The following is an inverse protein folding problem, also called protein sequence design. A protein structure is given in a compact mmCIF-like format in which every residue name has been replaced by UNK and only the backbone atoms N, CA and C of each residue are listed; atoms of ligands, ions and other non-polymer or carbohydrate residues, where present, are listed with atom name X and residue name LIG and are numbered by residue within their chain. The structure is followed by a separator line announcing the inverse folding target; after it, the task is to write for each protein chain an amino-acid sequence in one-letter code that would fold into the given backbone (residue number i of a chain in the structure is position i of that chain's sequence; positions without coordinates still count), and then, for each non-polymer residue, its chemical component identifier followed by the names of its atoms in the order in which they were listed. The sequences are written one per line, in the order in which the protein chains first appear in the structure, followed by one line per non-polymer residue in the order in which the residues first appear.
data_IF_253367992801
#
_entry.id   IF_253367992801
#
_cell.length_a   1.000
_cell.length_b   1.000
_cell.length_c   1.000
_cell.angle_alpha   90.00
_cell.angle_beta   90.00
_cell.angle_gamma   90.00
#
_symmetry.space_group_name_H-M   'P 1'
#
loop_
_entity.id
_entity.type
_entity.pdbx_description
1 polymer ?
#
# COMPACT_ATOMS: atom_id res chain seq x y z
N UNK A 1 12.08 5.45 -19.50
CA UNK A 1 11.67 4.48 -18.38
C UNK A 1 10.13 3.55 -18.52
N UNK A 2 10.13 2.22 -18.88
CA UNK A 2 8.83 1.69 -18.50
C UNK A 2 8.59 0.92 -17.31
N UNK A 3 7.35 1.02 -16.69
CA UNK A 3 7.36 0.50 -15.68
C UNK A 3 6.24 -0.53 -15.64
N UNK A 4 6.39 -1.62 -15.15
CA UNK A 4 5.39 -2.60 -15.24
C UNK A 4 4.73 -2.30 -13.52
N UNK A 5 3.44 -2.29 -13.54
CA UNK A 5 2.59 -2.80 -12.59
C UNK A 5 1.33 -3.79 -12.35
N UNK A 6 1.86 -4.66 -11.72
CA UNK A 6 0.97 -5.94 -11.51
C UNK A 6 -0.12 -5.83 -10.67
N UNK A 7 -1.15 -6.06 -10.79
CA UNK A 7 -2.49 -5.47 -10.15
C UNK A 7 -3.38 -4.60 -10.28
N UNK A 8 -4.46 -4.78 -10.12
CA UNK A 8 -5.83 -3.80 -11.00
C UNK A 8 -6.59 -3.43 -9.62
N UNK A 9 -6.12 -3.64 -8.74
CA UNK A 9 -7.22 -2.88 -7.26
C UNK A 9 -6.52 -1.46 -6.68
N UNK A 10 -6.95 -1.18 -5.60
CA UNK A 10 -6.39 0.21 -5.24
C UNK A 10 -5.43 1.02 -5.13
N UNK A 11 -3.98 -0.12 -4.56
CA UNK A 11 -2.81 0.18 -4.55
C UNK A 11 -2.61 0.32 -6.04
N UNK A 12 -2.59 -0.93 -7.14
CA UNK A 12 -2.15 -0.51 -8.27
C UNK A 12 -2.74 0.55 -9.47
N UNK A 13 -3.97 1.03 -8.94
CA UNK A 13 -4.50 2.15 -9.59
C UNK A 13 -4.19 3.09 -9.75
N UNK A 14 -3.66 3.13 -8.43
CA UNK A 14 -3.29 4.81 -7.77
C UNK A 14 -1.60 5.13 -7.75
N UNK A 15 -1.28 3.55 -7.96
CA UNK A 15 0.29 3.78 -8.09
C UNK A 15 0.37 4.21 -9.74
N UNK A 16 -0.42 3.46 -10.97
CA UNK A 16 -0.26 3.32 -12.22
C UNK A 16 -0.68 5.39 -12.26
N UNK A 17 -1.73 5.62 -11.69
CA UNK A 17 -1.96 7.19 -11.81
C UNK A 17 -1.16 8.10 -11.22
N UNK A 18 0.23 7.39 -10.77
CA UNK A 18 0.93 8.44 -10.01
C UNK A 18 2.20 8.45 -10.92
N UNK A 19 2.38 7.16 -11.58
CA UNK A 19 3.57 7.42 -12.32
C UNK A 19 3.13 7.46 -13.62
N UNK A 20 1.75 7.37 -14.16
CA UNK A 20 1.87 8.12 -15.47
C UNK A 20 1.37 9.42 -15.17
N UNK A 21 1.01 10.37 -14.17
CA UNK A 21 1.10 11.68 -13.65
C UNK A 21 2.59 12.49 -13.90
N UNK A 22 3.76 11.46 -13.86
CA UNK A 22 4.95 12.07 -13.80
C UNK A 22 5.70 11.45 -15.14
N UNK A 23 4.84 10.92 -16.28
CA UNK A 23 5.37 11.35 -17.55
C UNK A 23 6.22 9.66 -17.81
N UNK A 24 6.12 8.44 -17.15
CA UNK A 24 6.67 7.56 -17.27
C UNK A 24 5.05 6.54 -18.25
N UNK A 25 5.63 5.83 -19.22
CA UNK A 25 5.35 4.37 -19.77
C UNK A 25 4.47 3.30 -19.33
N UNK A 26 3.70 3.19 -18.53
CA UNK A 26 3.31 2.11 -18.02
C UNK A 26 2.56 1.07 -18.30
N UNK A 27 2.92 -0.64 -18.38
CA UNK A 27 2.14 -1.47 -18.55
C UNK A 27 1.74 -2.27 -17.39
N UNK A 28 -0.03 -1.98 -17.49
CA UNK A 28 -0.47 -2.31 -16.07
C UNK A 28 -1.41 -4.01 -16.34
N UNK A 29 -0.46 -4.91 -15.57
CA UNK A 29 -1.34 -6.37 -15.72
C UNK A 29 -2.49 -6.82 -14.56
N UNK A 30 -3.28 -7.07 -15.48
CA UNK A 30 -4.68 -7.63 -14.96
C UNK A 30 -4.42 -8.72 -14.61
N UNK A 31 -5.38 -9.55 -14.18
CA UNK A 31 -5.80 -10.98 -14.35
C UNK A 31 -6.87 -11.25 -15.03
N UNK A 32 -7.79 -10.85 -15.50
CA UNK A 32 -9.07 -10.72 -15.98
C UNK A 32 -9.57 -9.20 -17.03
N UNK A 33 -9.89 -9.25 -18.19
CA UNK A 33 -10.35 -7.66 -18.66
C UNK A 33 -11.38 -6.96 -18.12
N UNK A 34 -12.36 -7.83 -17.13
CA UNK A 34 -12.97 -7.12 -16.32
C UNK A 34 -12.57 -5.91 -15.20
N UNK A 35 -11.36 -7.20 -14.67
CA UNK A 35 -9.95 -6.20 -13.79
C UNK A 35 -9.75 -4.97 -14.44
N UNK A 36 -9.07 -5.10 -15.43
CA UNK A 36 -8.56 -4.11 -16.53
C UNK A 36 -9.54 -2.82 -16.35
N UNK A 37 -10.60 -3.25 -17.03
CA UNK A 37 -11.75 -1.88 -17.16
C UNK A 37 -12.08 -1.41 -16.38
N UNK A 38 -12.19 -1.78 -14.87
CA UNK A 38 -12.64 -1.39 -13.80
C UNK A 38 -11.43 -0.35 -12.99
N UNK A 39 -10.02 -1.03 -13.61
CA UNK A 39 -8.62 -0.03 -12.91
C UNK A 39 -9.38 1.49 -14.16
N UNK A 40 -9.59 0.94 -15.50
CA UNK A 40 -9.37 2.03 -16.08
C UNK A 40 -10.21 3.19 -15.77
N UNK A 41 -11.46 2.74 -15.57
CA UNK A 41 -12.46 3.81 -15.22
C UNK A 41 -12.30 4.49 -13.67
N UNK A 42 -11.36 3.34 -12.50
CA UNK A 42 -10.84 4.03 -11.49
C UNK A 42 -9.63 5.58 -12.01
N UNK A 43 -8.80 4.86 -13.10
CA UNK A 43 -8.02 5.88 -13.23
C UNK A 43 -8.83 7.35 -14.00
N UNK A 44 -9.43 7.02 -14.93
CA UNK A 44 -10.53 7.85 -15.40
C UNK A 44 -10.84 9.10 -14.47
N UNK A 45 -11.98 8.57 -13.97
CA UNK A 45 -12.27 9.49 -12.37
C UNK A 45 -11.07 9.61 -11.31
N UNK A 46 -10.17 9.27 -11.17
CA UNK A 46 -9.05 9.93 -10.64
C UNK A 46 -8.05 11.22 -11.56
N UNK A 47 -8.05 11.20 -12.81
CA UNK A 47 -7.58 12.17 -13.54
C UNK A 47 -8.91 13.23 -13.31
N UNK A 48 -10.03 12.33 -14.07
CA UNK A 48 -11.37 13.75 -13.99
C UNK A 48 -11.38 14.53 -12.75
N UNK A 49 -10.96 13.72 -11.50
CA UNK A 49 -11.10 14.57 -9.91
C UNK A 49 -9.86 15.45 -9.87
N UNK A 50 -8.82 15.57 -10.41
CA UNK A 50 -7.28 15.98 -11.15
C UNK A 50 -7.48 17.44 -11.43
N UNK A 51 -8.05 17.35 -12.36
CA UNK A 51 -8.93 18.35 -13.14
C UNK A 51 -9.88 19.24 -13.12
N UNK A 52 -10.75 18.81 -11.86
CA UNK A 52 -11.93 19.22 -11.21
C UNK A 52 -10.94 20.40 -10.46
N UNK A 53 -10.17 19.78 -9.76
CA UNK A 53 -8.80 20.32 -8.97
C UNK A 53 -8.07 21.31 -9.31
N UNK A 54 -8.15 21.49 -10.48
CA UNK A 54 -6.84 22.67 -11.30
C UNK A 54 -5.58 21.61 -11.24
N UNK A 55 -5.00 20.69 -10.99
CA UNK A 55 -3.69 20.23 -10.86
C UNK A 55 -3.16 19.96 -12.65
N UNK A 56 -4.27 18.89 -12.67
CA UNK A 56 -3.59 18.91 -14.29
C UNK A 56 -5.11 19.26 -15.71
N UNK A 57 -4.46 19.44 -16.92
CA UNK A 57 -5.62 19.39 -18.08
C UNK A 57 -5.93 18.50 -18.48
N UNK A 58 -6.83 18.84 -19.07
CA UNK A 58 -7.75 17.57 -20.29
C UNK A 58 -6.55 17.11 -21.48
N UNK A 59 -5.71 18.05 -21.90
CA UNK A 59 -4.90 17.38 -22.50
C UNK A 59 -3.80 16.89 -21.97
N UNK A 60 -3.56 16.81 -20.52
CA UNK A 60 -2.43 15.94 -19.80
C UNK A 60 -2.88 14.60 -19.31
N UNK A 61 -4.21 14.65 -19.44
CA UNK A 61 -4.97 13.18 -19.24
C UNK A 61 -4.79 12.77 -20.37
N UNK A 62 -4.88 13.15 -21.29
CA UNK A 62 -4.64 12.61 -22.90
C UNK A 62 -3.45 11.88 -23.03
N UNK A 63 -2.76 12.51 -22.79
CA UNK A 63 -1.11 12.18 -22.79
C UNK A 63 -0.65 11.22 -21.46
N UNK A 64 -0.91 10.89 -20.54
CA UNK A 64 -1.41 10.06 -19.54
C UNK A 64 -1.98 8.77 -19.91
N UNK A 65 -3.03 9.11 -20.36
CA UNK A 65 -3.92 7.69 -20.95
C UNK A 65 -3.36 6.90 -22.36
N UNK A 66 -2.34 7.94 -22.87
CA UNK A 66 -1.47 7.48 -24.41
C UNK A 66 -0.44 6.86 -23.62
N UNK A 67 0.16 6.76 -22.86
CA UNK A 67 1.24 6.35 -22.17
C UNK A 67 1.18 5.05 -20.91
N UNK A 68 -0.22 4.72 -21.02
CA UNK A 68 -0.83 3.20 -20.62
C UNK A 68 -1.05 2.16 -21.29
N UNK A 69 -0.52 0.64 -21.24
CA UNK A 69 -0.52 -0.08 -21.79
C UNK A 69 -1.40 -0.72 -21.00
N UNK A 70 -1.88 -1.77 -21.20
CA UNK A 70 -3.56 -2.86 -20.64
C UNK A 70 -3.12 -4.06 -20.70
N UNK A 71 -2.77 -5.19 -19.93
CA UNK A 71 -3.02 -6.63 -20.42
C UNK A 71 -3.10 -7.74 -19.29
N UNK A 72 -3.30 -8.35 -19.94
CA UNK A 72 -3.24 -9.77 -18.84
C UNK A 72 -2.43 -11.03 -19.46
N UNK A 73 -1.58 -10.89 -20.13
CA UNK A 73 -0.17 -11.33 -20.58
C UNK A 73 1.17 -10.91 -19.78
N UNK A 74 1.74 -11.82 -19.08
CA UNK A 74 2.59 -11.31 -18.55
C UNK A 74 3.91 -11.03 -19.30
N UNK A 75 4.35 -11.47 -20.42
CA UNK A 75 4.71 -11.09 -21.61
C UNK A 75 5.13 -9.45 -22.08
N UNK A 76 4.13 -9.38 -21.92
CA UNK A 76 4.26 -7.46 -22.04
C UNK A 76 5.09 -6.93 -20.90
N UNK A 77 5.34 -7.28 -20.09
CA UNK A 77 6.52 -6.79 -18.94
C UNK A 77 7.83 -6.84 -19.95
N UNK A 78 8.16 -7.55 -20.64
CA UNK A 78 9.64 -8.08 -20.89
C UNK A 78 10.61 -6.87 -21.40
N UNK A 79 9.91 -5.99 -21.80
CA UNK A 79 11.23 -4.78 -21.75
C UNK A 79 10.96 -3.36 -20.54
N UNK A 80 10.18 -4.13 -18.92
CA UNK A 80 9.98 -3.11 -18.04
C UNK A 80 11.33 -2.99 -17.38
N UNK A 81 11.97 -1.60 -17.32
CA UNK A 81 12.50 -1.49 -16.50
C UNK A 81 12.60 -1.67 -14.55
N UNK A 82 11.21 -1.41 -14.19
CA UNK A 82 10.73 -1.79 -12.99
C UNK A 82 9.92 -2.24 -13.10
N UNK A 83 9.45 -3.33 -12.02
CA UNK A 83 7.77 -4.01 -12.24
C UNK A 83 7.57 -3.40 -10.57
N UNK A 84 6.45 -3.35 -10.12
CA UNK A 84 6.28 -2.67 -8.91
C UNK A 84 4.78 -4.35 -8.77
N UNK A 85 4.78 -5.60 -7.94
CA UNK A 85 3.76 -5.89 -7.71
C UNK A 85 2.92 -4.95 -7.08
N UNK A 86 1.34 -5.03 -7.01
CA UNK A 86 0.29 -4.78 -5.99
C UNK A 86 -0.57 -5.39 -5.59
N UNK A 87 -0.38 -6.67 -6.05
CA UNK A 87 -2.01 -7.82 -5.76
C UNK A 87 -2.22 -7.51 -4.11
N UNK A 88 -3.54 -8.65 -3.71
CA UNK A 88 -3.94 -8.77 -2.65
C UNK A 88 -3.02 -9.02 -1.55
N UNK A 89 -3.20 -9.23 -0.43
CA UNK A 89 -1.80 -9.34 0.39
C UNK A 89 -2.07 -10.73 1.17
N UNK A 90 -1.95 -11.75 -0.26
CA UNK A 90 -2.16 -13.07 0.41
C UNK A 90 -0.49 -13.57 -0.37
N UNK A 91 0.20 -14.63 0.61
CA UNK A 91 1.56 -14.66 0.64
C UNK A 91 1.73 -15.30 -0.65
N UNK A 92 0.81 -16.52 -0.71
CA UNK A 92 0.58 -18.08 -2.07
C UNK A 92 0.33 -17.15 -3.31
N UNK A 93 -0.49 -15.63 -3.19
CA UNK A 93 -0.25 -15.20 -4.20
C UNK A 93 0.65 -14.47 -4.80
N UNK A 94 0.99 -13.28 -4.17
CA UNK A 94 2.17 -12.75 -4.28
C UNK A 94 3.20 -14.00 -4.48
N UNK A 95 3.72 -14.75 -3.94
CA UNK A 95 4.72 -15.76 -4.82
C UNK A 95 4.81 -16.50 -6.01
N UNK A 96 3.11 -16.71 -6.27
CA UNK A 96 2.95 -17.06 -8.10
C UNK A 96 2.91 -15.92 -8.77
N UNK A 97 2.60 -14.54 -8.16
CA UNK A 97 2.75 -13.45 -8.93
C UNK A 97 4.36 -13.62 -9.20
N UNK A 98 5.39 -13.06 -8.27
CA UNK A 98 6.62 -12.41 -8.43
C UNK A 98 7.39 -13.78 -9.41
N UNK A 99 7.37 -15.51 -9.25
CA UNK A 99 7.67 -15.97 -10.05
C UNK A 99 7.45 -15.40 -11.82
N UNK A 100 5.96 -15.38 -11.39
CA UNK A 100 5.47 -14.95 -13.11
C UNK A 100 6.07 -13.84 -13.52
N UNK A 101 6.52 -12.55 -12.67
CA UNK A 101 7.41 -11.58 -13.15
C UNK A 101 8.85 -12.04 -13.62
N UNK A 102 9.69 -12.59 -12.66
CA UNK A 102 11.01 -12.99 -12.56
C UNK A 102 10.65 -14.05 -14.29
N UNK A 103 10.10 -15.03 -14.39
CA UNK A 103 9.95 -15.58 -15.77
C UNK A 103 10.20 -14.73 -16.90
N UNK A 104 9.87 -13.74 -16.96
CA UNK A 104 9.53 -12.61 -18.13
C UNK A 104 10.28 -11.51 -18.48
N UNK A 105 10.83 -10.82 -17.29
CA UNK A 105 11.71 -10.04 -17.32
C UNK A 105 12.80 -9.94 -17.56
N UNK A 106 13.63 -8.95 -18.13
CA UNK A 106 14.86 -9.11 -18.21
C UNK A 106 15.91 -9.18 -16.56
N UNK A 107 16.91 -9.68 -16.90
CA UNK A 107 18.03 -9.80 -15.23
C UNK A 107 18.51 -8.59 -14.75
N UNK A 108 17.80 -7.37 -15.72
CA UNK A 108 18.52 -6.09 -15.38
C UNK A 108 17.33 -5.47 -14.37
N UNK A 109 16.18 -6.01 -14.87
CA UNK A 109 14.83 -5.21 -14.53
C UNK A 109 14.85 -5.65 -12.60
N UNK A 110 14.07 -4.20 -12.24
CA UNK A 110 13.85 -4.25 -10.69
C UNK A 110 12.69 -4.67 -10.57
N UNK A 111 12.67 -5.85 -9.80
CA UNK A 111 11.20 -6.28 -9.21
C UNK A 111 11.02 -5.71 -7.74
N UNK A 112 9.83 -5.07 -7.46
CA UNK A 112 9.31 -4.68 -6.35
C UNK A 112 8.30 -5.32 -5.99
N UNK A 113 7.62 -5.05 -4.72
CA UNK A 113 6.47 -5.12 -4.13
C UNK A 113 5.98 -4.10 -3.33
N UNK A 114 4.90 -4.22 -3.29
CA UNK A 114 4.12 -3.34 -2.76
C UNK A 114 3.78 -3.46 -1.07
N UNK A 115 3.99 -4.68 -0.92
CA UNK A 115 3.50 -5.67 0.39
C UNK A 115 3.26 -4.21 1.94
N UNK A 116 2.65 -4.61 2.66
CA UNK A 116 2.85 -3.70 3.73
C UNK A 116 3.29 -4.53 5.24
N UNK A 117 3.41 -5.79 5.02
CA UNK A 117 3.37 -7.26 6.04
C UNK A 117 3.90 -7.89 5.60
N UNK A 118 4.22 -8.39 4.55
CA UNK A 118 4.96 -9.83 4.73
C UNK A 118 6.26 -9.01 4.22
N UNK A 119 7.46 -10.16 4.59
CA UNK A 119 9.01 -9.80 4.50
C UNK A 119 9.97 -9.72 3.51
N UNK A 120 10.11 -8.91 2.65
CA UNK A 120 10.92 -8.64 1.75
C UNK A 120 11.96 -9.47 1.50
N UNK A 121 12.29 -10.05 2.96
CA UNK A 121 13.57 -10.88 2.44
C UNK A 121 13.05 -12.48 2.08
N UNK A 122 11.94 -12.82 2.66
CA UNK A 122 11.07 -13.60 2.21
C UNK A 122 10.68 -14.08 0.92
N UNK A 123 10.27 -13.18 0.37
CA UNK A 123 9.82 -12.95 -1.09
C UNK A 123 10.84 -12.99 -2.48
N UNK A 124 12.30 -12.10 -1.51
CA UNK A 124 13.04 -12.14 -2.35
C UNK A 124 13.83 -13.58 -2.19
N UNK A 125 13.71 -14.73 -1.72
CA UNK A 125 14.17 -15.89 -1.71
C UNK A 125 13.61 -17.16 -3.01
N UNK A 126 12.48 -15.85 -3.45
CA UNK A 126 12.17 -17.01 -4.19
C UNK A 126 12.47 -16.98 -5.24
N UNK A 127 13.29 -15.92 -5.97
CA UNK A 127 13.52 -15.62 -7.27
C UNK A 127 15.27 -15.47 -7.10
N UNK A 128 15.41 -15.94 -8.39
CA UNK A 128 17.03 -16.82 -8.71
C UNK A 128 18.35 -15.21 -8.86
N UNK A 129 17.17 -14.19 -8.65
CA UNK A 129 18.26 -12.69 -8.36
C UNK A 129 17.41 -11.94 -7.47
N UNK A 130 18.10 -12.67 -6.14
CA UNK A 130 17.17 -11.56 -4.88
C UNK A 130 17.74 -10.47 -5.05
N UNK A 131 19.14 -10.13 -5.48
CA UNK A 131 20.09 -8.82 -5.10
C UNK A 131 19.06 -7.44 -5.86
N UNK A 132 17.99 -8.06 -7.14
CA UNK A 132 17.18 -7.02 -7.77
C UNK A 132 15.51 -6.70 -7.01
N UNK A 133 15.43 -7.64 -6.23
CA UNK A 133 14.18 -7.77 -5.03
C UNK A 133 13.95 -6.79 -4.06
N UNK A 134 13.14 -5.88 -3.69
CA UNK A 134 12.86 -4.78 -2.81
C UNK A 134 11.46 -4.38 -2.67
N UNK A 135 11.33 -3.87 -1.88
CA UNK A 135 9.34 -3.04 -0.72
C UNK A 135 9.70 -1.89 -1.61
N UNK A 136 8.76 -1.42 -2.00
CA UNK A 136 8.47 0.43 -2.31
C UNK A 136 7.09 0.08 -1.74
N UNK A 137 7.14 0.53 -0.25
CA UNK A 137 5.70 0.79 0.44
C UNK A 137 5.12 2.15 -0.13
N UNK A 138 3.70 2.01 -0.95
CA UNK A 138 2.96 3.26 -0.64
C UNK A 138 2.15 3.19 -0.08
N UNK A 139 1.31 4.81 0.24
CA UNK A 139 0.77 4.70 1.12
C UNK A 139 -0.94 4.97 0.24
N UNK A 140 -1.71 4.50 0.94
CA UNK A 140 -3.39 4.69 0.33
C UNK A 140 -3.54 6.26 0.73
N UNK A 141 -4.32 7.09 0.01
CA UNK A 141 -4.26 6.87 -1.49
C UNK A 141 -2.55 7.28 -2.20
N UNK A 142 -1.96 6.45 -3.14
CA UNK A 142 -0.77 6.33 -3.66
C UNK A 142 -0.68 7.58 -4.76
N UNK A 143 -1.63 8.16 -5.50
CA UNK A 143 -1.22 9.29 -5.95
C UNK A 143 -1.18 10.80 -4.94
N UNK A 144 -1.64 10.66 -4.24
CA UNK A 144 -1.84 11.88 -2.82
C UNK A 144 -0.74 11.71 -1.81
N UNK A 145 -0.29 10.78 -1.35
CA UNK A 145 0.56 10.63 -0.53
C UNK A 145 1.93 10.55 -0.40
N UNK A 146 2.63 11.70 0.33
CA UNK A 146 3.85 12.28 -0.17
C UNK A 146 5.06 11.38 0.16
N UNK A 147 4.70 10.40 0.89
CA UNK A 147 5.64 9.30 1.38
C UNK A 147 5.76 7.71 0.81
N UNK A 148 6.80 7.18 0.97
CA UNK A 148 7.18 5.46 0.43
C UNK A 148 8.30 5.41 1.39
N UNK A 149 7.72 3.59 1.74
CA UNK A 149 9.06 3.42 2.81
C UNK A 149 9.53 2.55 1.53
N UNK A 150 10.82 2.87 1.00
CA UNK A 150 11.76 2.09 0.33
C UNK A 150 12.68 0.61 1.33
N UNK A 151 12.18 -1.00 1.44
CA UNK A 151 12.29 -1.74 1.91
C UNK A 151 13.18 -2.34 1.43
N UNK A 152 14.50 -2.62 1.84
CA UNK A 152 15.72 -3.27 1.74
C UNK A 152 15.34 -4.82 2.47
N UNK A 153 15.24 -5.79 1.73
CA UNK A 153 15.80 -7.02 2.25
C UNK A 153 17.30 -7.27 2.78
N UNK A 154 16.93 -8.59 2.55
CA UNK A 154 18.89 -9.03 3.26
C UNK A 154 20.06 -8.94 2.31
N UNK A 155 19.11 -9.62 0.60
CA UNK A 155 20.43 -9.50 -0.23
C UNK A 155 19.73 -8.35 -1.42
N UNK A 156 19.13 -7.80 -1.06
CA UNK A 156 18.78 -6.69 -1.91
C UNK A 156 20.31 -5.69 -1.96
N UNK A 157 20.18 -5.36 -3.20
CA UNK A 157 22.12 -4.76 -3.67
C UNK A 157 21.51 -3.11 -3.49
N UNK A 158 22.03 -2.56 -3.05
CA UNK A 158 22.37 -1.03 -3.24
C UNK A 158 22.37 -0.37 -4.23
N UNK A 159 22.81 -0.64 -5.33
CA UNK A 159 22.24 -0.63 -6.89
C UNK A 159 20.73 -0.81 -6.79
N UNK A 160 20.38 -1.35 -7.20
CA UNK A 160 18.62 -1.78 -6.77
C UNK A 160 17.74 -0.64 -6.31
N UNK A 161 18.35 -1.01 -4.92
CA UNK A 161 17.66 0.37 -3.92
C UNK A 161 18.00 1.88 -4.18
N UNK A 162 19.26 2.13 -5.18
CA UNK A 162 19.51 3.68 -5.67
C UNK A 162 18.57 4.06 -6.97
N UNK A 163 18.41 2.97 -7.30
CA UNK A 163 17.14 2.63 -8.39
C UNK A 163 16.35 2.99 -8.95
N UNK A 164 15.53 2.48 -7.16
CA UNK A 164 14.09 2.62 -7.42
C UNK A 164 13.87 3.70 -6.34
N UNK A 165 15.14 4.42 -5.28
CA UNK A 165 14.81 5.63 -5.04
C UNK A 165 14.76 7.01 -5.77
N UNK A 166 15.51 6.47 -7.01
CA UNK A 166 15.80 7.55 -8.12
C UNK A 166 14.21 7.63 -8.43
N UNK A 167 13.50 6.29 -8.55
CA UNK A 167 12.17 6.43 -9.36
C UNK A 167 11.07 7.11 -7.90
N UNK A 168 11.62 6.67 -7.01
CA UNK A 168 10.43 6.93 -6.50
C UNK A 168 10.48 9.08 -6.28
N UNK A 169 11.55 9.94 -6.00
CA UNK A 169 12.05 10.71 -5.91
C UNK A 169 11.41 11.30 -7.03
N UNK A 170 11.82 10.52 -8.42
CA UNK A 170 11.26 11.17 -9.14
C UNK A 170 9.62 11.55 -9.73
N UNK A 171 8.55 10.75 -8.75
CA UNK A 171 7.70 10.39 -8.37
C UNK A 171 6.94 11.65 -7.49
N UNK A 172 7.88 12.60 -7.37
CA UNK A 172 7.72 13.31 -6.13
C UNK A 172 7.77 13.08 -4.54
N UNK A 173 7.89 11.91 -4.18
CA UNK A 173 8.10 10.92 -3.22
C UNK A 173 9.55 11.33 -2.26
N UNK A 174 8.97 11.54 -0.86
CA UNK A 174 10.05 11.19 0.22
C UNK A 174 10.04 9.95 0.48
N UNK A 175 11.02 9.73 0.01
CA UNK A 175 11.47 8.24 0.57
C UNK A 175 12.41 7.92 1.78
N UNK A 176 11.86 6.92 2.18
CA UNK A 176 12.21 6.58 3.96
C UNK A 176 12.52 5.07 3.54
N UNK A 177 14.23 5.37 3.70
CA UNK A 177 14.78 3.57 3.62
C UNK A 177 14.32 3.19 4.81
N UNK A 178 13.78 1.91 4.76
CA UNK A 178 13.45 1.04 5.64
C UNK A 178 14.42 -0.60 5.68
N UNK A 179 15.06 -1.21 6.58
CA UNK A 179 15.48 -2.56 6.93
C UNK A 179 14.44 -3.16 6.97
N UNK A 180 14.41 -4.38 6.43
CA UNK A 180 12.90 -5.37 6.13
C UNK A 180 12.65 -5.66 7.45
N UNK A 181 11.77 -5.56 8.27
CA UNK A 181 11.19 -5.69 9.42
C UNK A 181 9.82 -5.73 9.79
N UNK A 182 8.94 -6.67 10.72
CA UNK A 182 7.14 -6.64 11.11
C UNK A 182 7.13 -5.55 10.79
N UNK A 183 6.22 -5.15 9.83
CA UNK A 183 5.35 -4.03 10.12
C UNK A 183 6.19 -2.57 9.35
N UNK A 184 7.34 -3.08 8.84
CA UNK A 184 8.09 -1.75 8.44
C UNK A 184 8.42 -0.55 9.83
N UNK A 185 8.30 0.64 9.43
CA UNK A 185 8.43 1.86 10.39
C UNK A 185 6.79 2.09 10.44
N UNK A 186 6.08 2.47 9.19
CA UNK A 186 4.64 3.19 9.86
C UNK A 186 3.49 2.15 10.30
N UNK A 187 3.50 0.87 9.81
CA UNK A 187 2.59 0.08 10.61
C UNK A 187 3.26 -0.35 11.72
N UNK A 188 4.15 -0.51 12.17
CA UNK A 188 5.10 -0.48 13.69
C UNK A 188 4.51 0.67 14.65
N UNK A 189 5.08 1.81 14.18
CA UNK A 189 4.37 2.91 15.22
C UNK A 189 2.67 2.98 14.83
N UNK A 190 1.98 2.92 13.98
CA UNK A 190 0.26 3.21 13.76
C UNK A 190 -0.38 2.31 14.46
N UNK A 191 -0.03 0.69 14.57
CA UNK A 191 -0.71 -0.14 15.32
C UNK A 191 -0.33 0.20 16.94
N UNK A 192 0.86 0.40 17.13
CA UNK A 192 1.02 0.43 18.44
C UNK A 192 0.05 1.77 19.33
N UNK A 193 0.48 2.64 18.42
CA UNK A 193 -0.56 3.66 18.92
C UNK A 193 -2.43 3.53 18.48
N UNK A 194 -2.66 3.15 18.10
CA UNK A 194 -3.97 2.93 17.60
C UNK A 194 -4.37 1.44 18.96
N UNK A 195 -3.82 0.56 19.30
CA UNK A 195 -3.86 -0.80 20.24
C UNK A 195 -3.59 0.45 21.35
N UNK A 196 -2.31 1.24 21.82
CA UNK A 196 -2.71 1.82 23.26
C UNK A 196 -3.91 3.09 22.90
N UNK A 197 -4.29 3.18 22.20
CA UNK A 197 -5.31 4.19 22.13
C UNK A 197 -6.92 3.17 22.66
N UNK A 198 -6.80 1.97 22.14
CA UNK A 198 -7.89 1.27 22.53
C UNK A 198 -7.81 0.79 24.22
N UNK A 199 -6.50 0.45 24.82
CA UNK A 199 -6.45 -0.09 26.02
C UNK A 199 -6.68 1.42 26.93
N UNK A 200 -6.51 2.58 26.69
CA UNK A 200 -6.93 3.49 26.92
C UNK A 200 -8.59 3.81 27.60
N UNK A 201 -9.40 3.31 26.05
CA UNK A 201 -10.59 3.40 26.12
C UNK A 201 -11.44 2.50 26.90
N UNK A 202 -10.56 0.93 27.11
CA UNK A 202 -11.27 0.03 27.76
C UNK A 202 -10.88 0.09 29.28
N UNK A 203 -9.91 0.40 29.67
CA UNK A 203 -9.43 0.87 31.34
C UNK A 203 -10.42 2.30 31.43
N UNK A 204 -11.09 2.92 30.68
CA UNK A 204 -12.10 3.81 31.18
C UNK A 204 -11.43 5.13 31.46
N UNK A 205 -10.59 5.24 30.86
CA UNK A 205 -9.37 6.89 31.14
C UNK A 205 -10.04 7.66 30.85
N UNK A 206 -10.44 7.62 29.22
CA UNK A 206 -11.24 8.75 28.90
C UNK A 206 -12.05 7.85 27.88
N UNK A 207 -13.19 8.92 27.30
CA UNK A 207 -14.07 8.25 26.03
C UNK A 207 -13.32 8.22 24.90
N UNK A 208 -13.79 7.68 23.91
CA UNK A 208 -13.47 7.53 22.40
C UNK A 208 -13.26 8.84 21.71
N UNK A 209 -14.28 10.00 22.39
CA UNK A 209 -14.10 11.23 21.49
C UNK A 209 -12.82 12.47 22.55
N UNK A 210 -12.54 11.90 23.54
CA UNK A 210 -11.55 12.43 24.53
C UNK A 210 -10.15 12.32 24.13
N UNK A 211 -10.00 10.59 23.59
CA UNK A 211 -8.96 10.33 23.32
C UNK A 211 -8.50 10.95 21.78
N UNK A 212 -9.74 10.50 20.46
CA UNK A 212 -9.62 11.49 19.48
C UNK A 212 -8.84 12.73 19.37
N UNK A 213 -9.91 13.66 20.33
CA UNK A 213 -9.61 15.39 20.41
C UNK A 213 -8.23 15.14 20.88
N UNK A 214 -7.72 14.70 21.75
CA UNK A 214 -6.00 14.84 22.11
C UNK A 214 -5.53 14.45 20.87
N UNK A 215 -5.53 13.20 20.18
CA UNK A 215 -4.74 12.98 19.10
C UNK A 215 -4.75 14.47 17.92
N UNK A 216 -5.71 15.45 17.88
CA UNK A 216 -6.06 16.30 16.93
C UNK A 216 -5.86 17.06 17.54
N UNK A 217 -6.15 17.72 18.44
CA UNK A 217 -5.37 19.06 19.09
C UNK A 217 -4.18 19.26 19.99
N UNK A 218 -3.69 17.69 20.48
CA UNK A 218 -2.77 17.90 21.57
C UNK A 218 -1.32 17.53 19.97
N UNK A 219 -1.66 16.64 19.39
CA UNK A 219 -0.80 16.11 18.76
C UNK A 219 -0.81 16.75 17.38
N UNK A 220 -1.68 17.39 17.00
CA UNK A 220 -2.02 18.27 15.76
C UNK A 220 -2.47 17.12 14.45
N UNK A 221 -2.63 15.58 14.65
CA UNK A 221 -2.85 14.54 13.90
C UNK A 221 -4.13 15.03 13.06
N UNK A 222 -4.14 15.03 11.96
CA UNK A 222 -5.40 15.31 11.13
C UNK A 222 -6.70 14.17 11.31
N UNK A 223 -6.06 13.11 11.85
CA UNK A 223 -7.43 12.28 12.53
C UNK A 223 -7.26 11.68 13.91
N UNK A 224 -8.07 11.59 14.15
CA UNK A 224 -7.82 10.58 16.06
C UNK A 224 -7.62 9.00 15.72
N UNK A 225 -7.64 8.28 16.43
CA UNK A 225 -6.44 6.84 16.55
C UNK A 225 -7.44 6.19 16.62
N UNK A 226 -9.08 5.93 17.35
CA UNK A 226 -10.20 5.31 17.14
C UNK A 226 -10.74 5.57 15.65
N UNK A 227 -11.20 7.14 15.42
CA UNK A 227 -11.53 7.44 14.27
C UNK A 227 -10.61 7.20 12.69
N UNK A 228 -9.51 6.68 12.81
CA UNK A 228 -7.75 6.40 11.97
C UNK A 228 -8.29 4.10 11.80
N UNK A 229 -8.50 3.82 12.93
CA UNK A 229 -8.82 2.66 13.13
C UNK A 229 -9.98 1.88 12.25
N UNK A 230 -11.10 2.68 12.93
CA UNK A 230 -12.58 2.71 12.10
C UNK A 230 -12.37 2.95 10.40
N UNK A 231 -11.44 4.00 10.02
CA UNK A 231 -10.93 4.20 8.40
C UNK A 231 -10.55 3.04 7.85
N UNK A 232 -9.12 2.54 8.46
CA UNK A 232 -9.07 1.42 7.64
C UNK A 232 -9.15 0.14 8.00
N UNK A 233 -10.19 -0.32 8.98
CA UNK A 233 -10.99 -0.95 9.22
C UNK A 233 -10.10 -2.20 10.26
N UNK A 234 -11.41 -2.27 11.63
CA UNK A 234 -10.68 -3.10 12.78
C UNK A 234 -9.97 -4.30 12.59
N UNK A 235 -10.88 -5.24 11.78
CA UNK A 235 -10.24 -6.54 10.74
C UNK A 235 -8.70 -6.21 10.06
N UNK A 236 -8.74 -5.54 9.56
CA UNK A 236 -7.47 -4.93 8.90
C UNK A 236 -6.19 -4.78 10.10
N UNK A 237 -6.48 -3.74 10.44
CA UNK A 237 -5.66 -3.50 11.92
C UNK A 237 -5.43 -4.76 12.97
N UNK A 238 -6.45 -5.34 13.51
CA UNK A 238 -6.15 -6.73 13.67
C UNK A 238 -5.36 -7.71 13.46
N UNK A 239 -5.16 -7.83 12.04
CA UNK A 239 -4.61 -8.64 11.41
C UNK A 239 -3.18 -8.45 11.16
N UNK A 240 -2.78 -7.08 11.04
CA UNK A 240 -1.66 -6.28 11.01
C UNK A 240 -1.29 -6.30 12.36
N UNK A 241 -1.28 -6.41 13.17
CA UNK A 241 -0.82 -6.47 14.49
C UNK A 241 -0.64 -7.90 15.08
N UNK A 242 -1.33 -8.78 15.20
CA UNK A 242 -0.88 -10.07 14.76
C UNK A 242 -0.07 -10.62 14.01
N UNK A 243 0.09 -10.15 12.93
CA UNK A 243 1.31 -10.49 11.75
C UNK A 243 2.45 -10.06 12.55
N UNK A 244 2.81 -8.68 12.60
CA UNK A 244 3.70 -7.67 13.51
C UNK A 244 4.21 -8.99 14.64
N UNK A 245 3.22 -9.37 15.23
CA UNK A 245 3.16 -9.87 16.71
C UNK A 245 4.00 -11.35 16.67
N UNK A 246 3.41 -12.25 15.15
CA UNK A 246 3.95 -13.36 14.97
C UNK A 246 5.71 -13.86 14.71
N UNK A 247 5.65 -12.54 13.57
CA UNK A 247 7.02 -12.37 13.09
C UNK A 247 8.12 -12.19 14.04
N UNK A 248 7.76 -11.14 14.83
CA UNK A 248 8.72 -10.20 15.85
C UNK A 248 8.55 -10.96 16.90
N UNK A 249 8.15 -12.05 17.14
CA UNK A 249 7.93 -12.18 18.83
C UNK A 249 7.39 -11.53 19.84
N UNK A 250 6.69 -10.67 19.40
CA UNK A 250 6.53 -8.65 20.30
C UNK A 250 5.28 -9.04 20.69
N UNK A 251 5.03 -9.41 21.94
CA UNK A 251 3.31 -9.37 22.83
C UNK A 251 2.81 -7.97 22.75
N UNK A 252 4.18 -6.98 22.52
CA UNK A 252 3.07 -5.46 22.27
C UNK A 252 2.40 -5.18 21.49
N UNK A 253 2.18 -5.91 20.62
CA UNK A 253 1.13 -6.40 19.08
C UNK A 253 0.06 -6.95 19.42
N UNK A 254 0.26 -7.46 20.66
CA UNK A 254 -1.39 -8.52 21.38
C UNK A 254 -2.27 -7.32 20.82
N UNK A 255 -3.31 -7.84 19.95
CA UNK A 255 -4.48 -6.98 19.99
C UNK A 255 -5.63 -6.74 21.44
N UNK A 256 -6.05 -5.70 21.77
CA UNK A 256 -6.62 -5.08 22.82
C UNK A 256 -8.22 -6.27 22.54
N UNK A 257 -8.71 -6.69 24.10
CA UNK A 257 -10.19 -7.39 24.02
C UNK A 257 -11.10 -6.43 23.42
N UNK A 258 -10.99 -5.53 23.50
CA UNK A 258 -12.35 -4.38 22.30
C UNK A 258 -12.03 -4.54 20.97
N UNK A 259 -10.60 -4.29 20.54
CA UNK A 259 -10.39 -4.83 19.32
C UNK A 259 -11.08 -6.08 18.69
N UNK A 260 -10.46 -7.09 19.20
CA UNK A 260 -11.37 -8.33 19.22
C UNK A 260 -12.67 -8.59 19.44
N UNK A 261 -13.26 -7.84 19.94
CA UNK A 261 -14.42 -7.85 20.36
C UNK A 261 -15.07 -7.28 19.14
N UNK A 262 -15.15 -5.91 18.90
CA UNK A 262 -15.53 -5.34 18.04
C UNK A 262 -15.68 -6.55 16.44
N UNK A 263 -14.42 -6.71 16.34
CA UNK A 263 -14.16 -7.60 15.25
C UNK A 263 -14.87 -8.69 14.76
N UNK A 264 -15.43 -10.06 16.00
CA UNK A 264 -15.74 -10.75 15.99
C UNK A 264 -17.39 -10.36 16.02
N UNK A 265 -18.20 -9.04 16.36
CA UNK A 265 -19.54 -8.97 16.28
C UNK A 265 -19.70 -8.27 14.77
N UNK A 266 -18.83 -8.18 14.36
CA UNK A 266 -18.42 -7.88 12.65
C UNK A 266 -18.27 -6.50 12.52
N UNK A 267 -18.29 -5.15 13.83
CA UNK A 267 -18.29 -4.27 13.66
C UNK A 267 -16.56 -3.49 13.06
N UNK A 268 -16.68 -4.04 11.78
CA UNK A 268 -15.31 -3.51 11.28
C UNK A 268 -14.94 -1.48 10.43
N UNK A 269 -15.75 -1.47 11.33
CA UNK A 269 -15.68 0.53 11.15
C UNK A 269 -16.20 0.92 9.98
N UNK A 270 -15.72 2.12 9.35
CA UNK A 270 -16.56 2.43 8.29
C UNK A 270 -16.98 1.66 7.30
N UNK A 271 -16.60 0.80 6.58
CA UNK A 271 -16.64 -0.15 5.75
C UNK A 271 -18.01 -0.87 6.07
N UNK A 272 -18.51 -0.89 7.79
CA UNK A 272 -19.83 -2.04 7.79
C UNK A 272 -20.52 -1.03 8.55
N UNK A 273 -20.15 0.09 8.34
CA UNK A 273 -21.67 1.62 9.54
C UNK A 273 -21.16 1.36 10.65
N UNK A 274 -20.66 0.62 11.49
CA UNK A 274 -19.94 0.64 12.64
C UNK A 274 -18.31 -0.20 13.24
N UNK A 275 -17.88 0.28 13.97
CA UNK A 275 -16.64 0.07 14.60
C UNK A 275 -16.69 1.17 16.67
N UNK A 276 -15.39 1.88 16.57
CA UNK A 276 -15.96 2.31 17.68
C UNK A 276 -16.87 3.51 17.63
N UNK A 277 -17.17 4.18 16.23
CA UNK A 277 -18.26 4.91 15.91
C UNK A 277 -19.07 4.40 14.86
N UNK A 278 -20.47 5.15 14.68
CA UNK A 278 -21.68 4.55 13.92
C UNK A 278 -21.02 5.77 12.69
N UNK A 279 -21.45 5.06 11.79
CA UNK A 279 -21.18 5.93 10.32
C UNK A 279 -22.92 5.79 9.46
N UNK A 280 -23.33 6.57 9.31
CA UNK A 280 -24.42 6.59 8.01
C UNK A 280 -23.95 6.12 6.38
N UNK A 281 -24.34 5.05 6.54
CA UNK A 281 -24.49 4.46 5.14
C UNK A 281 -24.75 5.70 4.28
N UNK A 282 -22.97 5.65 3.93
CA UNK A 282 -23.93 6.64 2.44
C UNK A 282 -24.89 5.81 1.07
N UNK A 283 -25.89 6.71 0.93
CA UNK A 283 -26.74 5.95 0.05
C UNK A 283 -25.91 5.88 -1.67
#
# INVERSE_FOLDING_TARGET
MKIGIVGTGTMGSGIAQNVLSNGYNVILIGHKEEDLKTCLEKLNLGFDKAIAKGSITKDQKALFLNNLGMSSNYEDLKDADLVIEAVTEDTEVKKGVILNIEKRVSEDTIIATNTSSISITVLASLIDKPERFLGIHFFNPASVMKVVELVKGEKTSDEALNRARIFAKNLGKVVVDVKDSPGFVSNRILMLFINESIHILEEGIATKEGIDTVAKLGFNHPMGPLELADFIGLDVCKDIMEAIRRQGKDERFKPAELLEKLVNEGNNGKKTGKGFYEYKKQK
#
